data_IF_718978033555
#
_entry.id   IF_718978033555
#
_cell.length_a   1.000
_cell.length_b   1.000
_cell.length_c   1.000
_cell.angle_alpha   90.00
_cell.angle_beta   90.00
_cell.angle_gamma   90.00
#
_symmetry.space_group_name_H-M   'P 1'
#
loop_
_entity.id
_entity.type
_entity.pdbx_description
1 polymer ?
#
# COMPACT_ATOMS: atom_id res chain seq x y z
N UNK A 1 -29.19 -20.18 -7.69
CA UNK A 1 -28.12 -20.93 -7.12
C UNK A 1 -26.93 -20.32 -6.73
N UNK A 2 -26.86 -20.91 -4.87
CA UNK A 2 -25.54 -19.86 -4.80
C UNK A 2 -24.32 -20.93 -5.17
N UNK A 3 -23.19 -20.00 -6.44
CA UNK A 3 -22.09 -20.24 -6.52
C UNK A 3 -21.58 -20.92 -5.64
N UNK A 4 -20.70 -22.06 -5.29
CA UNK A 4 -19.72 -22.11 -4.44
C UNK A 4 -18.18 -21.42 -4.95
N UNK A 5 -17.50 -21.51 -3.78
CA UNK A 5 -15.93 -20.53 -3.75
C UNK A 5 -15.38 -20.92 -5.08
N UNK A 6 -15.47 -22.64 -5.44
CA UNK A 6 -14.63 -22.95 -6.43
C UNK A 6 -14.99 -22.41 -7.93
N UNK A 7 -16.30 -22.53 -7.96
CA UNK A 7 -16.94 -22.29 -9.19
C UNK A 7 -16.80 -20.74 -9.46
N UNK A 8 -16.51 -19.60 -8.44
CA UNK A 8 -16.37 -18.10 -8.50
C UNK A 8 -14.82 -18.11 -8.58
N UNK A 9 -13.78 -19.31 -8.66
CA UNK A 9 -12.68 -19.31 -8.91
C UNK A 9 -12.37 -20.27 -10.27
N UNK A 10 -13.35 -20.82 -10.85
CA UNK A 10 -12.95 -21.26 -11.91
C UNK A 10 -13.17 -20.46 -13.04
N UNK A 11 -14.48 -19.90 -12.63
CA UNK A 11 -15.16 -18.77 -13.41
C UNK A 11 -13.99 -17.36 -13.65
N UNK A 12 -13.83 -17.19 -12.35
CA UNK A 12 -12.32 -16.06 -12.51
C UNK A 12 -11.28 -16.01 -13.44
N UNK A 13 -10.86 -17.32 -13.59
CA UNK A 13 -9.40 -17.68 -14.19
C UNK A 13 -10.01 -18.13 -15.65
N UNK A 14 -10.79 -18.67 -15.79
CA UNK A 14 -11.85 -18.38 -17.33
C UNK A 14 -12.13 -17.34 -17.76
N UNK A 15 -12.68 -16.15 -16.90
CA UNK A 15 -12.15 -14.97 -18.02
C UNK A 15 -11.06 -14.05 -17.95
N UNK A 16 -10.13 -14.17 -16.78
CA UNK A 16 -8.59 -14.23 -16.92
C UNK A 16 -8.29 -14.50 -18.50
N UNK A 17 -8.59 -15.99 -18.45
CA UNK A 17 -7.46 -16.37 -19.62
C UNK A 17 -8.10 -16.12 -20.96
N UNK A 18 -9.62 -15.65 -21.42
CA UNK A 18 -9.94 -15.41 -22.11
C UNK A 18 -9.97 -13.61 -22.67
N UNK A 19 -9.26 -12.88 -21.54
CA UNK A 19 -9.18 -11.60 -21.34
C UNK A 19 -7.56 -11.03 -20.85
N UNK A 20 -6.48 -11.84 -21.16
CA UNK A 20 -5.08 -11.25 -21.10
C UNK A 20 -4.60 -9.92 -20.36
N UNK A 21 -5.36 -9.24 -21.39
CA UNK A 21 -5.27 -7.54 -21.14
C UNK A 21 -5.53 -6.70 -19.73
N UNK A 22 -6.65 -7.79 -19.08
CA UNK A 22 -6.68 -7.69 -17.55
C UNK A 22 -5.31 -7.60 -16.66
N UNK A 23 -4.19 -7.91 -17.16
CA UNK A 23 -3.03 -7.89 -16.77
C UNK A 23 -2.19 -6.29 -17.02
N UNK A 24 -2.80 -6.06 -17.91
CA UNK A 24 -2.28 -4.13 -18.42
C UNK A 24 -2.01 -3.13 -17.33
N UNK A 25 -3.36 -3.24 -16.62
CA UNK A 25 -3.04 -2.05 -15.79
C UNK A 25 -2.11 -2.21 -14.38
N UNK A 26 -2.01 -3.26 -14.26
CA UNK A 26 -0.64 -3.70 -12.91
C UNK A 26 0.54 -3.76 -13.57
N UNK A 27 0.70 -3.81 -15.20
CA UNK A 27 2.15 -3.57 -15.83
C UNK A 27 2.72 -2.37 -15.78
N UNK A 28 1.48 -1.25 -16.30
CA UNK A 28 1.62 -0.03 -16.18
C UNK A 28 1.98 0.40 -14.71
N UNK A 29 1.03 0.73 -13.76
CA UNK A 29 1.03 0.73 -12.58
C UNK A 29 2.67 0.34 -12.15
N UNK A 30 3.25 -0.51 -12.36
CA UNK A 30 4.85 -1.06 -12.02
C UNK A 30 5.69 -0.33 -12.72
N UNK A 31 5.39 0.45 -13.99
CA UNK A 31 6.46 0.96 -14.85
C UNK A 31 6.24 2.13 -14.59
N UNK A 32 5.18 2.87 -14.23
CA UNK A 32 4.98 4.18 -14.03
C UNK A 32 5.50 4.59 -12.70
N UNK A 33 5.32 3.82 -11.32
CA UNK A 33 5.74 3.98 -10.39
C UNK A 33 7.69 3.74 -10.30
N UNK A 34 7.85 2.57 -11.23
CA UNK A 34 9.63 2.85 -11.33
C UNK A 34 9.89 4.08 -11.94
N UNK A 35 9.35 4.79 -12.89
CA UNK A 35 9.54 5.79 -13.17
C UNK A 35 9.59 7.44 -12.35
N UNK A 36 8.58 7.21 -11.60
CA UNK A 36 8.47 8.17 -10.94
C UNK A 36 9.41 8.04 -9.58
N UNK A 37 10.07 6.59 -9.19
CA UNK A 37 10.69 6.37 -8.14
C UNK A 37 12.47 6.93 -8.70
N UNK A 38 12.58 6.58 -10.10
CA UNK A 38 13.93 7.19 -10.53
C UNK A 38 14.04 8.45 -10.96
N UNK A 39 12.63 9.51 -11.39
CA UNK A 39 12.75 10.72 -11.50
C UNK A 39 13.34 11.54 -10.08
N UNK A 40 13.00 10.71 -8.48
CA UNK A 40 12.58 11.32 -7.75
C UNK A 40 13.61 11.40 -7.24
N UNK A 41 14.46 9.90 -7.27
CA UNK A 41 15.97 9.68 -7.09
C UNK A 41 16.93 10.46 -7.53
N UNK A 42 17.20 10.81 -8.63
CA UNK A 42 17.60 11.41 -9.44
C UNK A 42 17.35 13.01 -9.06
N UNK A 43 16.47 13.46 -9.03
CA UNK A 43 16.04 14.87 -8.23
C UNK A 43 17.01 14.57 -6.96
N UNK A 44 16.58 14.00 -6.05
CA UNK A 44 17.30 13.79 -4.61
C UNK A 44 18.98 13.60 -5.01
N UNK A 45 19.50 12.80 -5.57
CA UNK A 45 21.17 13.16 -5.70
C UNK A 45 21.28 14.21 -6.12
N UNK A 46 20.75 15.24 -6.96
CA UNK A 46 20.85 16.12 -7.97
C UNK A 46 20.68 17.45 -6.77
N UNK A 47 19.97 17.58 -5.96
CA UNK A 47 19.81 18.45 -4.96
C UNK A 47 20.54 18.63 -3.64
N UNK A 48 20.95 17.20 -3.46
CA UNK A 48 22.07 16.63 -2.08
C UNK A 48 23.60 16.89 -2.64
N UNK A 49 23.45 16.60 -4.02
CA UNK A 49 25.15 16.80 -4.32
C UNK A 49 25.27 18.66 -3.87
N UNK A 50 24.68 19.78 -4.38
CA UNK A 50 24.68 20.52 -3.67
C UNK A 50 24.70 21.43 -2.46
N UNK A 51 23.90 20.54 -1.32
CA UNK A 51 24.40 20.14 -0.18
C UNK A 51 25.16 19.72 0.13
N UNK A 52 25.92 18.95 0.03
CA UNK A 52 27.42 17.94 0.21
C UNK A 52 28.59 19.17 -0.57
N UNK A 53 28.24 19.99 -1.65
CA UNK A 53 29.26 20.66 -2.15
C UNK A 53 29.86 21.69 -1.29
N UNK A 54 28.43 22.58 -0.97
CA UNK A 54 28.57 23.60 0.18
C UNK A 54 29.28 23.97 1.29
N UNK A 55 28.52 22.57 2.34
CA UNK A 55 29.77 21.98 3.30
C UNK A 55 31.21 21.42 2.75
N UNK A 56 31.59 20.87 2.19
CA UNK A 56 33.03 20.71 1.86
C UNK A 56 33.54 22.21 1.30
N UNK A 57 33.15 23.27 1.16
CA UNK A 57 33.92 24.36 0.81
C UNK A 57 34.42 25.42 2.48
N UNK A 58 33.34 25.11 3.19
CA UNK A 58 33.40 25.46 4.61
C UNK A 58 34.58 24.73 5.45
N UNK A 59 34.02 23.40 5.49
CA UNK A 59 35.53 22.60 6.34
C UNK A 59 37.27 22.25 5.76
N UNK A 60 37.13 22.43 4.69
CA UNK A 60 38.33 22.82 3.93
C UNK A 60 39.11 23.79 4.86
N UNK A 61 38.60 25.11 5.41
CA UNK A 61 39.20 25.90 6.16
C UNK A 61 39.13 25.53 8.02
N UNK A 62 38.58 25.14 7.85
CA UNK A 62 37.97 24.86 9.53
C UNK A 62 38.41 23.06 9.80
N UNK A 63 39.46 23.13 10.51
CA UNK A 63 39.88 21.87 10.44
C UNK A 63 38.79 20.42 11.21
N UNK A 64 38.52 19.64 10.40
CA UNK A 64 37.46 18.16 11.37
C UNK A 64 36.69 18.90 12.23
N UNK A 65 35.66 19.91 11.71
CA UNK A 65 34.02 19.89 12.12
C UNK A 65 33.48 18.52 12.74
N UNK A 66 32.82 18.18 13.93
CA UNK A 66 31.79 17.02 14.10
C UNK A 66 30.72 17.15 13.13
N UNK A 67 30.06 16.01 12.99
CA UNK A 67 29.29 15.84 11.92
C UNK A 67 27.65 17.44 13.01
N UNK A 68 27.52 18.20 12.20
CA UNK A 68 26.61 18.99 12.34
C UNK A 68 25.30 17.85 12.91
N UNK A 69 24.81 17.75 13.93
CA UNK A 69 23.49 17.41 14.11
C UNK A 69 22.12 17.67 13.81
N UNK A 70 22.53 19.02 13.55
CA UNK A 70 21.30 20.42 13.01
C UNK A 70 21.68 19.95 11.27
N UNK A 71 22.50 19.56 11.01
CA UNK A 71 22.46 18.71 9.35
C UNK A 71 22.04 17.79 8.45
N UNK A 72 22.12 16.80 10.16
CA UNK A 72 21.83 15.31 9.93
C UNK A 72 20.48 15.24 10.22
N UNK A 73 19.95 16.16 11.37
CA UNK A 73 18.12 16.56 11.48
C UNK A 73 17.49 16.97 9.95
N UNK A 74 18.35 17.62 9.41
CA UNK A 74 17.82 18.44 7.83
C UNK A 74 17.36 17.29 7.22
N UNK A 75 18.49 16.83 6.74
CA UNK A 75 18.73 15.68 6.50
C UNK A 75 17.50 14.79 6.20
N UNK A 76 17.27 14.09 7.28
CA UNK A 76 16.74 13.32 7.04
C UNK A 76 15.28 14.01 7.22
N UNK A 77 14.90 15.04 8.06
CA UNK A 77 13.73 15.69 7.35
C UNK A 77 13.16 15.94 5.91
N UNK A 78 14.07 16.45 5.52
CA UNK A 78 13.36 16.34 3.82
C UNK A 78 13.50 15.37 3.11
N UNK A 79 14.50 13.89 3.70
CA UNK A 79 14.58 12.66 2.96
C UNK A 79 13.25 11.94 3.33
N UNK A 80 12.83 12.14 4.64
CA UNK A 80 11.88 11.44 5.24
C UNK A 80 10.06 12.67 4.12
N UNK A 81 10.22 13.73 3.73
CA UNK A 81 9.51 14.72 3.25
C UNK A 81 8.87 14.11 1.88
N UNK A 82 10.26 13.80 1.50
CA UNK A 82 10.10 13.37 -0.32
C UNK A 82 9.69 11.60 0.13
N UNK A 83 9.93 11.16 1.02
CA UNK A 83 9.37 9.42 1.02
C UNK A 83 7.87 9.91 1.20
N UNK A 84 7.65 10.69 1.82
CA UNK A 84 5.83 10.70 2.14
C UNK A 84 5.54 11.42 0.45
N UNK A 85 5.95 12.44 0.10
CA UNK A 85 5.41 13.07 -1.30
C UNK A 85 5.49 11.67 -2.39
N UNK A 86 6.62 10.94 -2.51
CA UNK A 86 6.58 9.64 -3.18
C UNK A 86 5.28 8.64 -3.03
N UNK A 87 5.57 7.93 -1.68
CA UNK A 87 4.10 7.52 -1.23
C UNK A 87 3.13 7.79 -1.70
N UNK A 88 2.95 9.43 -1.71
CA UNK A 88 1.35 9.82 -2.18
C UNK A 88 1.27 9.33 -3.79
N UNK A 89 2.28 10.16 -4.16
CA UNK A 89 2.27 10.03 -6.07
C UNK A 89 1.80 8.63 -6.14
N UNK A 90 2.54 7.64 -5.64
CA UNK A 90 2.32 6.26 -6.21
C UNK A 90 0.91 6.09 -5.81
N UNK A 91 0.60 6.06 -4.46
CA UNK A 91 -1.08 5.99 -3.98
C UNK A 91 -1.77 6.41 -5.26
N UNK A 92 -1.76 7.21 -5.68
CA UNK A 92 -2.75 8.08 -6.94
C UNK A 92 -2.57 7.51 -8.00
N UNK A 93 -1.15 7.08 -8.52
CA UNK A 93 -1.16 6.06 -9.47
C UNK A 93 -1.78 5.19 -9.41
N UNK A 94 -1.93 4.06 -8.61
CA UNK A 94 -1.82 3.06 -8.11
C UNK A 94 -3.85 2.93 -8.54
N UNK A 95 -4.08 3.92 -7.17
CA UNK A 95 -5.87 4.20 -7.47
C UNK A 95 -6.14 4.36 -8.46
N UNK A 96 -5.61 5.09 -9.83
CA UNK A 96 -6.05 5.00 -11.39
C UNK A 96 -5.93 3.40 -12.06
N UNK A 97 -4.75 2.74 -11.76
CA UNK A 97 -4.99 1.54 -12.02
C UNK A 97 -5.52 0.66 -11.51
N UNK A 98 -5.75 0.71 -10.21
CA UNK A 98 -6.49 -0.57 -9.62
C UNK A 98 -8.01 0.04 -9.59
N UNK A 99 -8.66 0.95 -9.95
CA UNK A 99 -9.84 1.45 -10.22
C UNK A 99 -10.38 0.92 -11.93
N UNK A 100 -9.06 1.23 -12.77
CA UNK A 100 -9.12 0.68 -13.71
C UNK A 100 -9.08 -1.34 -14.06
N UNK A 101 -8.21 -1.33 -13.01
CA UNK A 101 -8.20 -2.84 -13.51
C UNK A 101 -9.91 -3.63 -12.59
N UNK A 102 -10.58 -2.75 -11.70
CA UNK A 102 -11.54 -3.22 -11.22
C UNK A 102 -12.92 -3.50 -12.08
N UNK A 103 -12.94 -2.43 -12.71
CA UNK A 103 -13.85 -1.77 -13.94
C UNK A 103 -13.90 -2.79 -15.16
N UNK A 104 -12.83 -2.93 -15.38
CA UNK A 104 -12.22 -4.09 -16.71
C UNK A 104 -12.86 -5.54 -16.36
N UNK A 105 -12.60 -6.12 -14.79
CA UNK A 105 -13.24 -7.36 -14.51
C UNK A 105 -14.61 -7.51 -14.27
N UNK A 106 -15.06 -5.76 -14.10
CA UNK A 106 -16.77 -6.09 -14.11
C UNK A 106 -17.29 -6.10 -15.43
N UNK A 107 -16.70 -5.72 -16.05
CA UNK A 107 -17.22 -5.85 -17.63
C UNK A 107 -16.68 -7.10 -18.26
N UNK A 108 -15.71 -7.30 -17.58
CA UNK A 108 -15.42 -8.59 -18.53
C UNK A 108 -16.23 -10.22 -17.67
N UNK A 109 -16.78 -9.80 -16.61
CA UNK A 109 -17.92 -10.81 -16.00
C UNK A 109 -19.30 -10.14 -16.26
N UNK A 110 -19.60 -9.41 -16.35
CA UNK A 110 -21.52 -8.88 -17.38
C UNK A 110 -20.95 -9.41 -19.01
N UNK A 111 -19.97 -9.56 -20.20
CA UNK A 111 -20.15 -9.26 -21.30
C UNK A 111 -19.17 -10.37 -21.67
N UNK A 112 -18.12 -11.18 -20.92
CA UNK A 112 -17.24 -11.79 -21.54
C UNK A 112 -15.34 -11.53 -22.00
N UNK A 113 -15.72 -10.43 -22.26
CA UNK A 113 -14.71 -9.18 -22.74
C UNK A 113 -14.49 -8.05 -22.33
N UNK A 114 -13.04 -7.55 -22.27
CA UNK A 114 -13.06 -6.61 -22.01
C UNK A 114 -12.02 -5.67 -22.56
N UNK A 115 -11.80 -4.08 -22.75
CA UNK A 115 -11.03 -3.24 -23.44
C UNK A 115 -10.20 -1.97 -22.66
N UNK A 116 -9.19 -1.83 -23.44
CA UNK A 116 -8.37 -0.93 -22.41
C UNK A 116 -9.00 0.83 -22.25
N UNK A 117 -9.96 0.88 -23.05
CA UNK A 117 -10.94 1.94 -23.12
C UNK A 117 -11.61 1.83 -21.88
N UNK A 118 -11.89 0.69 -21.00
CA UNK A 118 -12.60 0.96 -20.47
C UNK A 118 -11.50 0.87 -19.16
N UNK A 119 -10.32 0.46 -19.03
CA UNK A 119 -9.24 0.94 -18.02
C UNK A 119 -9.33 2.47 -17.24
N UNK A 120 -9.32 3.26 -19.09
CA UNK A 120 -8.86 4.50 -18.78
C UNK A 120 -10.29 5.14 -18.27
N UNK A 121 -11.58 4.83 -18.32
CA UNK A 121 -12.78 5.52 -17.64
C UNK A 121 -13.10 5.40 -16.80
N UNK A 122 -12.36 3.96 -16.30
CA UNK A 122 -13.25 3.34 -14.76
C UNK A 122 -12.13 4.10 -14.01
N UNK A 123 -11.30 4.60 -14.17
CA UNK A 123 -9.46 4.85 -13.81
C UNK A 123 -9.65 6.77 -13.72
N UNK A 124 -10.11 7.07 -14.77
CA UNK A 124 -10.45 8.27 -14.39
C UNK A 124 -11.70 8.71 -13.86
N UNK A 125 -12.99 7.70 -13.99
CA UNK A 125 -13.68 8.22 -12.92
C UNK A 125 -13.82 7.73 -11.73
N UNK A 126 -12.83 7.36 -11.38
CA UNK A 126 -12.53 6.92 -9.64
C UNK A 126 -11.80 6.59 -8.76
N UNK A 127 -10.53 7.34 -9.87
CA UNK A 127 -8.94 7.90 -9.12
C UNK A 127 -8.82 8.51 -7.78
N UNK A 128 -9.74 9.44 -7.66
CA UNK A 128 -10.11 10.24 -6.43
C UNK A 128 -10.68 10.00 -5.29
N UNK A 129 -11.70 9.13 -5.65
CA UNK A 129 -12.72 8.74 -4.47
C UNK A 129 -11.98 7.22 -4.00
N UNK A 130 -11.06 6.62 -5.22
CA UNK A 130 -10.33 5.52 -4.62
C UNK A 130 -8.83 5.77 -3.91
N UNK A 131 -8.39 7.09 -3.89
CA UNK A 131 -7.62 7.35 -3.76
C UNK A 131 -7.57 8.16 -2.29
N UNK A 132 -8.86 8.67 -1.75
CA UNK A 132 -9.30 9.29 -0.65
C UNK A 132 -9.77 7.78 0.12
N UNK A 133 -10.31 6.61 -0.27
CA UNK A 133 -10.77 5.47 0.51
C UNK A 133 -9.71 5.08 0.97
N UNK A 134 -8.41 5.55 0.19
CA UNK A 134 -7.06 4.22 0.41
C UNK A 134 -6.32 5.35 1.72
N UNK A 135 -6.28 6.70 1.30
CA UNK A 135 -5.72 7.33 2.36
C UNK A 135 -6.53 7.33 4.01
N UNK A 136 -7.84 7.02 3.45
CA UNK A 136 -8.70 7.25 4.74
C UNK A 136 -8.89 5.57 5.41
N UNK A 137 -8.28 4.41 5.11
CA UNK A 137 -7.66 3.31 5.69
C UNK A 137 -6.73 3.29 6.32
N UNK A 138 -5.64 3.89 5.44
CA UNK A 138 -3.95 3.95 5.99
C UNK A 138 -4.01 4.97 7.45
N UNK A 139 -4.85 6.00 7.39
CA UNK A 139 -4.53 6.40 8.36
C UNK A 139 -5.36 6.08 9.42
N UNK A 140 -6.35 5.12 9.54
CA UNK A 140 -6.76 4.02 10.39
C UNK A 140 -5.85 3.35 10.88
N UNK A 141 -4.82 2.43 9.52
CA UNK A 141 -3.94 1.39 9.91
C UNK A 141 -3.45 2.21 10.70
N UNK A 142 -2.21 3.54 10.39
CA UNK A 142 -1.58 4.27 11.27
C UNK A 142 -2.22 4.67 12.72
N UNK A 143 -3.25 5.24 12.78
CA UNK A 143 -3.69 5.48 14.19
C UNK A 143 -3.92 4.45 15.14
N UNK A 144 -3.86 2.70 14.78
CA UNK A 144 -4.42 2.06 15.52
C UNK A 144 -3.04 1.32 15.91
N UNK A 145 -1.78 1.12 14.80
CA UNK A 145 -0.35 0.94 15.73
C UNK A 145 0.10 2.13 16.45
N UNK A 146 -0.17 3.53 16.27
CA UNK A 146 0.28 4.48 17.01
C UNK A 146 -0.45 4.38 18.42
N UNK A 147 -1.64 3.92 18.21
CA UNK A 147 -2.30 3.75 19.82
C UNK A 147 -1.40 2.53 20.25
N UNK A 148 -1.54 1.08 19.68
CA UNK A 148 -1.10 -0.20 20.39
C UNK A 148 0.43 -0.14 20.85
N UNK A 149 1.06 0.62 20.06
CA UNK A 149 2.72 1.00 20.52
C UNK A 149 2.96 2.10 21.58
N UNK A 150 2.33 2.93 20.84
CA UNK A 150 2.87 4.36 21.44
C UNK A 150 2.24 4.64 23.17
N UNK A 151 1.09 3.94 23.47
CA UNK A 151 0.47 4.34 24.76
C UNK A 151 1.61 3.19 25.76
N UNK A 152 1.78 2.22 25.58
CA UNK A 152 2.37 1.27 26.41
C UNK A 152 3.80 1.78 26.21
N UNK A 153 4.25 2.38 25.28
CA UNK A 153 6.14 2.81 25.47
C UNK A 153 6.12 4.27 26.12
N UNK A 154 4.57 5.07 26.39
CA UNK A 154 4.49 6.69 26.59
C UNK A 154 4.65 6.17 28.21
N UNK A 155 3.71 4.69 28.31
CA UNK A 155 3.54 4.79 30.10
C UNK A 155 4.63 3.98 29.90
N UNK A 156 5.74 3.32 29.88
CA UNK A 156 6.97 2.87 30.49
C UNK A 156 7.66 3.92 30.57
N UNK A 157 7.74 4.64 29.87
CA UNK A 157 8.97 6.01 29.89
C UNK A 157 8.68 7.12 31.01
N UNK A 158 7.10 7.06 31.55
CA UNK A 158 6.65 7.94 32.58
C UNK A 158 6.96 7.21 33.76
N UNK A 159 6.84 5.73 34.13
CA UNK A 159 7.11 5.45 35.07
C UNK A 159 8.37 5.02 35.55
N UNK A 160 9.26 5.11 34.67
CA UNK A 160 10.97 4.60 34.77
C UNK A 160 11.06 3.73 35.38
N UNK A 161 10.24 2.36 34.95
CA UNK A 161 10.62 1.17 34.66
C UNK A 161 11.59 0.32 34.63
N UNK A 162 11.91 -1.05 34.80
CA UNK A 162 13.40 -1.65 34.38
C UNK A 162 12.76 -2.02 32.85
N UNK A 163 14.07 -1.81 32.38
CA UNK A 163 14.60 -2.09 31.12
C UNK A 163 13.79 -3.66 30.58
N UNK A 164 13.87 -5.10 31.29
CA UNK A 164 13.08 -6.07 30.82
C UNK A 164 11.64 -5.98 30.88
N UNK A 165 11.18 -5.46 31.60
CA UNK A 165 9.72 -4.95 31.30
C UNK A 165 9.30 -3.93 30.64
N UNK A 166 9.67 -2.95 29.84
CA UNK A 166 9.68 -2.49 28.48
C UNK A 166 10.09 -3.06 27.21
N UNK A 167 10.97 -4.30 27.00
CA UNK A 167 10.96 -5.15 26.08
C UNK A 167 10.11 -6.22 25.70
N UNK A 168 9.25 -6.79 27.47
CA UNK A 168 7.89 -7.49 26.77
C UNK A 168 6.93 -6.52 26.56
N UNK A 169 6.83 -5.68 27.04
CA UNK A 169 5.55 -4.73 26.34
C UNK A 169 5.62 -3.88 24.88
N UNK A 170 6.86 -4.25 24.43
CA UNK A 170 6.97 -3.78 23.25
C UNK A 170 6.55 -4.88 22.41
N UNK A 171 7.47 -6.47 22.76
CA UNK A 171 7.05 -7.33 21.88
C UNK A 171 5.16 -7.52 21.65
N UNK A 172 4.78 -7.49 23.05
CA UNK A 172 3.26 -7.83 23.11
C UNK A 172 2.49 -6.32 22.38
N UNK A 173 3.27 -5.33 22.39
CA UNK A 173 2.66 -4.21 21.06
C UNK A 173 2.91 -4.67 19.97
N UNK A 174 4.14 -5.25 19.22
CA UNK A 174 4.30 -5.30 18.27
C UNK A 174 3.39 -6.61 17.59
N UNK A 175 3.09 -7.95 18.42
CA UNK A 175 2.57 -9.10 18.02
C UNK A 175 0.90 -8.55 17.62
N UNK A 176 0.06 -7.37 18.49
CA UNK A 176 -0.70 -6.76 19.05
C UNK A 176 -0.69 -5.97 17.53
N UNK A 177 -0.26 -4.72 17.21
CA UNK A 177 0.20 -4.09 16.18
C UNK A 177 -0.04 -4.73 14.62
N UNK A 178 0.58 -6.22 14.77
CA UNK A 178 0.66 -7.25 13.54
C UNK A 178 -0.81 -7.80 13.41
N UNK A 179 -1.62 -7.93 14.90
CA UNK A 179 -2.82 -9.05 14.49
C UNK A 179 -4.02 -7.76 14.13
N UNK A 180 -3.90 -6.54 14.59
CA UNK A 180 -4.28 -5.32 14.37
C UNK A 180 -4.46 -5.09 12.95
N UNK A 181 -3.22 -4.89 12.09
CA UNK A 181 -3.26 -4.66 10.69
C UNK A 181 -3.98 -5.93 9.92
N UNK A 182 -3.48 -6.92 10.29
CA UNK A 182 -4.17 -8.52 9.49
C UNK A 182 -5.80 -8.17 9.82
N UNK A 183 -6.34 -7.89 11.08
CA UNK A 183 -7.67 -8.14 10.56
C UNK A 183 -8.77 -6.65 10.23
N UNK A 184 -7.71 -5.59 10.33
CA UNK A 184 -8.16 -4.27 9.51
C UNK A 184 -7.95 -4.63 8.33
N UNK A 185 -7.03 -4.77 7.79
CA UNK A 185 -6.58 -5.06 6.25
C UNK A 185 -7.74 -5.71 5.27
N UNK A 186 -8.19 -7.16 6.42
CA UNK A 186 -9.26 -8.48 5.46
C UNK A 186 -10.36 -7.36 5.80
N UNK A 187 -10.77 -6.67 7.06
CA UNK A 187 -11.80 -5.97 7.05
C UNK A 187 -12.31 -4.82 5.99
N UNK A 188 -11.51 -4.13 5.15
CA UNK A 188 -11.32 -2.99 4.43
C UNK A 188 -11.14 -3.81 3.04
N UNK A 189 -10.61 -5.15 2.80
CA UNK A 189 -10.09 -5.73 1.18
C UNK A 189 -11.36 -5.34 0.47
N UNK A 190 -12.65 -5.44 0.70
CA UNK A 190 -13.79 -5.43 -0.27
C UNK A 190 -14.39 -3.98 -0.29
N UNK A 191 -13.75 -2.65 0.16
CA UNK A 191 -14.00 -1.34 -0.42
C UNK A 191 -13.69 -1.13 -1.86
N UNK A 192 -12.12 -1.50 -1.59
CA UNK A 192 -11.90 -0.84 -3.65
C UNK A 192 -12.77 -1.87 -4.46
N UNK A 193 -13.28 -3.10 -4.19
CA UNK A 193 -14.36 -3.47 -5.12
C UNK A 193 -15.45 -2.57 -5.02
N UNK A 194 -16.15 -2.43 -3.71
CA UNK A 194 -17.18 -2.11 -3.46
C UNK A 194 -17.75 -0.56 -3.90
N UNK A 195 -16.48 0.24 -3.74
CA UNK A 195 -16.29 1.49 -4.50
C UNK A 195 -16.48 1.45 -5.87
N UNK A 196 -15.84 0.65 -6.57
CA UNK A 196 -15.86 1.30 -8.42
C UNK A 196 -16.64 0.07 -9.02
N UNK A 197 -16.99 -0.82 -8.76
CA UNK A 197 -18.42 -1.88 -8.95
C UNK A 197 -20.14 -1.14 -8.81
N UNK A 198 -20.03 -0.09 -7.31
CA UNK A 198 -21.14 0.30 -7.05
C UNK A 198 -21.56 1.63 -7.03
N UNK A 199 -20.20 2.41 -7.82
CA UNK A 199 -20.15 3.59 -8.20
C UNK A 199 -20.27 4.76 -7.26
N UNK A 200 -19.61 4.33 -6.09
CA UNK A 200 -19.74 5.08 -4.71
C UNK A 200 -18.53 6.24 -4.78
N UNK A 201 -18.71 6.87 -4.06
CA UNK A 201 -17.35 7.73 -3.03
C UNK A 201 -17.17 7.15 -2.39
N UNK A 202 -16.12 7.59 -1.74
CA UNK A 202 -14.93 7.35 -0.84
C UNK A 202 -15.44 6.67 0.38
N UNK A 203 -16.78 7.76 1.11
CA UNK A 203 -17.07 7.31 2.50
C UNK A 203 -18.05 6.21 2.09
N UNK A 204 -18.68 6.57 1.20
CA UNK A 204 -19.90 5.63 1.14
C UNK A 204 -19.56 3.82 0.31
N UNK A 205 -18.25 4.26 -0.41
CA UNK A 205 -17.08 2.76 -0.80
C UNK A 205 -17.04 2.17 0.78
N UNK A 206 -16.05 2.92 1.50
CA UNK A 206 -15.64 2.40 2.85
C UNK A 206 -17.19 1.60 3.23
N UNK A 207 -18.21 2.05 3.67
CA UNK A 207 -19.30 1.53 4.39
C UNK A 207 -19.93 0.70 3.70
N UNK A 208 -19.90 1.03 2.41
CA UNK A 208 -20.59 -0.27 1.48
C UNK A 208 -19.79 -1.86 2.01
N UNK A 209 -18.02 -1.42 1.61
CA UNK A 209 -17.54 -2.76 1.84
C UNK A 209 -17.11 -3.23 3.23
N UNK A 210 -17.40 -2.64 4.07
CA UNK A 210 -17.10 -2.99 5.13
C UNK A 210 -18.54 -3.83 5.89
N UNK A 211 -20.05 -3.18 5.60
CA UNK A 211 -21.17 -3.63 5.04
C UNK A 211 -21.21 -5.07 4.67
N UNK A 212 -20.38 -5.82 3.72
CA UNK A 212 -20.23 -6.28 2.75
C UNK A 212 -19.57 -7.41 3.55
N UNK A 213 -18.60 -6.97 4.34
CA UNK A 213 -17.34 -7.77 4.89
C UNK A 213 -17.91 -8.58 6.25
N UNK A 214 -19.27 -7.67 6.87
CA UNK A 214 -20.05 -7.76 8.45
C UNK A 214 -20.80 -9.50 7.79
N UNK A 215 -21.30 -8.50 5.98
CA UNK A 215 -21.98 -9.90 5.98
C UNK A 215 -21.76 -11.25 5.01
N UNK A 216 -20.65 -11.20 5.12
CA UNK A 216 -19.69 -12.45 4.29
C UNK A 216 -18.56 -12.70 4.90
N UNK A 217 -18.06 -12.39 6.25
CA UNK A 217 -16.89 -12.31 7.25
C UNK A 217 -15.60 -13.84 6.72
N UNK A 218 -16.61 -14.98 6.50
CA UNK A 218 -15.59 -16.74 6.26
C UNK A 218 -15.57 -16.01 4.76
N UNK A 219 -16.25 -15.98 3.65
CA UNK A 219 -16.35 -15.87 2.46
C UNK A 219 -14.83 -14.69 1.88
N UNK A 220 -14.81 -13.53 2.80
CA UNK A 220 -13.85 -12.53 2.93
C UNK A 220 -12.74 -12.99 3.15
N UNK A 221 -12.46 -13.76 3.92
CA UNK A 221 -11.65 -14.10 4.87
C UNK A 221 -10.78 -15.21 4.09
N UNK A 222 -11.37 -16.27 3.16
CA UNK A 222 -11.07 -16.97 2.62
C UNK A 222 -10.57 -16.90 0.94
N UNK A 223 -11.04 -15.78 0.55
CA UNK A 223 -10.77 -15.38 -0.53
C UNK A 223 -9.44 -14.55 -0.57
N UNK A 224 -9.36 -13.49 0.43
CA UNK A 224 -8.53 -13.32 0.91
C UNK A 224 -7.04 -14.21 1.08
N UNK A 225 -7.53 -14.99 1.56
CA UNK A 225 -6.30 -16.15 2.38
C UNK A 225 -5.52 -17.00 0.66
N UNK A 226 -6.61 -16.93 0.21
CA UNK A 226 -6.07 -17.69 -1.40
C UNK A 226 -5.16 -16.72 -2.00
N UNK A 227 -5.67 -15.25 -1.93
CA UNK A 227 -5.01 -14.69 -2.47
C UNK A 227 -3.50 -14.39 -2.04
N UNK A 228 -3.60 -14.30 -0.83
CA UNK A 228 -2.16 -14.39 -0.20
C UNK A 228 -1.38 -15.33 -0.16
N UNK A 229 -2.22 -16.35 -0.01
CA UNK A 229 -0.91 -17.73 -0.37
C UNK A 229 -0.45 -17.50 -2.04
N UNK A 230 -1.23 -17.16 -2.84
CA UNK A 230 -0.30 -16.99 -4.68
C UNK A 230 0.55 -16.15 -4.10
N UNK A 231 0.39 -15.02 -3.80
CA UNK A 231 1.34 -13.78 -3.23
C UNK A 231 2.27 -14.55 -2.69
N UNK A 232 2.50 -15.17 -1.71
CA UNK A 232 3.53 -16.08 -0.87
C UNK A 232 4.09 -16.93 -2.49
N UNK A 233 3.86 -17.41 -2.92
CA UNK A 233 4.36 -18.90 -3.77
C UNK A 233 4.77 -17.94 -5.17
N UNK A 234 4.29 -16.82 -5.22
CA UNK A 234 4.86 -16.24 -6.03
C UNK A 234 6.39 -15.79 -6.19
N UNK A 235 6.48 -14.93 -4.68
CA UNK A 235 7.00 -14.42 -3.80
C UNK A 235 8.37 -15.55 -3.81
N UNK A 236 7.84 -16.54 -3.09
CA UNK A 236 9.03 -17.83 -3.47
C UNK A 236 9.63 -18.18 -4.19
N UNK A 237 9.14 -18.29 -5.91
CA UNK A 237 9.60 -18.56 -6.85
C UNK A 237 10.43 -17.33 -7.13
N UNK A 238 9.85 -16.08 -7.14
CA UNK A 238 10.99 -14.96 -7.51
C UNK A 238 12.17 -14.97 -6.40
N UNK A 239 12.29 -15.44 -5.27
CA UNK A 239 13.29 -15.89 -4.50
C UNK A 239 14.81 -16.44 -4.90
N UNK A 240 14.24 -17.75 -5.55
CA UNK A 240 14.57 -18.51 -5.89
C UNK A 240 15.62 -18.48 -6.98
N UNK A 241 14.53 -17.83 -7.68
CA UNK A 241 15.21 -17.18 -9.59
C UNK A 241 16.16 -16.44 -9.40
N UNK A 242 16.51 -15.30 -8.16
CA UNK A 242 16.93 -14.74 -8.11
C UNK A 242 18.23 -14.50 -7.68
N UNK A 243 18.18 -16.27 -6.87
CA UNK A 243 19.33 -16.63 -5.99
C UNK A 243 20.19 -17.62 -6.59
N UNK A 244 19.91 -18.17 -8.31
CA UNK A 244 20.24 -18.79 -9.41
C UNK A 244 21.05 -18.00 -10.58
N UNK A 245 20.76 -16.46 -10.49
CA UNK A 245 20.85 -15.65 -11.54
C UNK A 245 21.64 -14.53 -10.80
#
# INVERSE_FOLDING_TARGET
MVESLGDILRGGFGIWRKNLILGVPFLLDLVIEFLVLMMLISSFIFFSADLFSFQAHEDIYSGFTYPDISGIMNFLFLFLALMMFVYIVCMLINAFFEAGAIGMVRTATDTGKTELDEMTGYGKKKVIALFLANILIDLILIAGVVIILGIPIAFAVLLKEMVIFNWLLLLIGVVLSIVYLLVIGVAFSPVKYALVISDLGAIDGIKRGYRFFMDNKLHVFLLWLIVSVIYLVIGAINFFFGLIF
#
